data_IF_976351157185
#
_entry.id   IF_976351157185
#
_cell.length_a   1.000
_cell.length_b   1.000
_cell.length_c   1.000
_cell.angle_alpha   90.00
_cell.angle_beta   90.00
_cell.angle_gamma   90.00
#
_symmetry.space_group_name_H-M   'P 1'
#
loop_
_entity.id
_entity.type
_entity.pdbx_description
1 polymer ?
#
# COMPACT_ATOMS: atom_id res chain seq x y z
N UNK A 1 -0.90 30.97 -2.07
CA UNK A 1 -1.86 30.38 -1.51
C UNK A 1 -1.29 28.90 -1.88
N UNK A 2 0.14 28.22 -0.78
CA UNK A 2 0.21 26.94 -1.17
C UNK A 2 -1.02 26.02 -0.95
N UNK A 3 -2.02 25.51 -1.77
CA UNK A 3 -2.51 24.20 -1.77
C UNK A 3 -2.37 23.14 -0.88
N UNK A 4 -2.09 22.79 0.58
CA UNK A 4 -2.10 21.99 0.71
C UNK A 4 -2.46 20.44 0.35
N UNK A 5 -2.14 19.55 -0.06
CA UNK A 5 -3.13 18.35 -0.63
C UNK A 5 -3.42 17.64 0.90
N UNK A 6 -4.89 17.51 0.68
CA UNK A 6 -5.49 17.05 1.72
C UNK A 6 -5.40 15.24 1.63
N UNK A 7 -5.05 14.48 2.55
CA UNK A 7 -4.97 12.86 2.32
C UNK A 7 -6.96 12.57 2.15
N UNK A 8 -7.58 13.18 2.54
CA UNK A 8 -8.95 13.00 2.35
C UNK A 8 -9.67 13.29 0.72
N UNK A 9 -8.50 14.00 0.06
CA UNK A 9 -9.11 14.18 -1.31
C UNK A 9 -9.21 12.99 -2.36
N UNK A 10 -10.37 12.96 -2.83
CA UNK A 10 -10.91 12.03 -3.66
C UNK A 10 -9.91 12.04 -4.95
N UNK A 11 -10.31 10.45 -5.65
CA UNK A 11 -9.51 10.88 -7.27
C UNK A 11 -10.28 11.60 -7.76
N UNK A 12 -9.97 11.63 -8.68
CA UNK A 12 -10.18 12.32 -10.38
C UNK A 12 -11.07 11.38 -10.99
N UNK A 13 -10.72 9.59 -11.37
CA UNK A 13 -11.58 8.73 -11.94
C UNK A 13 -12.17 8.05 -10.60
N UNK A 14 -13.13 7.39 -11.23
CA UNK A 14 -13.96 6.37 -10.54
C UNK A 14 -13.72 4.93 -10.63
N UNK A 15 -13.63 4.49 -9.67
CA UNK A 15 -13.10 2.90 -10.04
C UNK A 15 -14.58 2.07 -10.88
N UNK A 16 -14.38 0.92 -11.44
CA UNK A 16 -15.38 0.35 -12.33
C UNK A 16 -16.79 0.06 -11.81
N UNK A 17 -16.75 0.40 -10.37
CA UNK A 17 -18.08 0.32 -9.39
C UNK A 17 -18.27 1.62 -9.21
N UNK A 18 -18.05 2.71 -9.71
CA UNK A 18 -18.43 3.95 -9.88
C UNK A 18 -18.13 4.79 -8.40
N UNK A 19 -17.41 4.18 -7.72
CA UNK A 19 -16.58 5.01 -6.40
C UNK A 19 -15.60 5.49 -6.95
N UNK A 20 -15.59 6.65 -6.43
CA UNK A 20 -13.93 7.41 -6.08
C UNK A 20 -13.30 7.16 -4.66
N UNK A 21 -12.13 7.07 -5.02
CA UNK A 21 -11.11 6.81 -3.71
C UNK A 21 -10.68 7.73 -2.84
N UNK A 22 -10.10 7.89 -2.00
CA UNK A 22 -9.07 8.32 -0.88
C UNK A 22 -8.05 8.65 -1.29
N UNK A 23 -7.28 9.97 -1.04
CA UNK A 23 -5.81 9.56 -1.15
C UNK A 23 -5.16 8.53 -0.01
N UNK A 24 -5.92 8.85 1.67
CA UNK A 24 -5.64 8.01 2.84
C UNK A 24 -5.88 6.35 2.08
N UNK A 25 -6.93 5.85 1.73
CA UNK A 25 -7.26 4.68 1.29
C UNK A 25 -5.92 4.09 0.34
N UNK A 26 -5.44 5.21 -0.52
CA UNK A 26 -4.71 4.74 -1.88
C UNK A 26 -2.99 4.53 -0.72
N UNK A 27 -2.80 5.66 -0.07
CA UNK A 27 -1.86 5.08 1.16
C UNK A 27 -2.03 4.18 1.85
N UNK A 28 -3.14 4.09 2.85
CA UNK A 28 -3.64 2.36 3.52
C UNK A 28 -2.69 1.07 2.82
N UNK A 29 -3.56 0.84 1.75
CA UNK A 29 -3.48 0.20 0.19
C UNK A 29 -2.03 -0.50 0.11
N UNK A 30 -1.23 0.62 0.19
CA UNK A 30 0.33 0.74 -0.47
C UNK A 30 1.22 0.29 0.39
N UNK A 31 0.72 0.58 1.60
CA UNK A 31 1.68 0.25 2.97
C UNK A 31 1.20 -1.48 3.22
N UNK A 32 -0.07 -1.77 3.14
CA UNK A 32 -0.89 -3.30 3.54
C UNK A 32 0.08 -3.90 1.87
N UNK A 33 -0.02 -3.59 0.92
CA UNK A 33 0.61 -4.33 -0.03
C UNK A 33 2.20 -4.67 0.24
N UNK A 34 2.96 -3.63 -0.03
CA UNK A 34 4.27 -3.55 0.52
C UNK A 34 4.89 -4.96 1.92
N UNK A 35 3.59 -4.04 3.40
CA UNK A 35 4.31 -5.63 4.09
C UNK A 35 3.63 -6.86 4.21
N UNK A 36 2.67 -6.95 3.08
CA UNK A 36 2.29 -8.67 2.39
C UNK A 36 3.48 -8.74 1.47
N UNK A 37 3.84 -7.86 0.69
CA UNK A 37 4.85 -8.83 -0.18
C UNK A 37 6.51 -8.48 0.33
N UNK A 38 7.12 -7.86 1.32
CA UNK A 38 7.87 -7.98 2.04
C UNK A 38 7.80 -9.59 2.87
N UNK A 39 6.64 -9.92 3.30
CA UNK A 39 6.47 -10.88 4.38
C UNK A 39 6.31 -12.26 3.73
N UNK A 40 6.36 -12.11 2.09
CA UNK A 40 6.39 -12.71 1.46
C UNK A 40 7.99 -12.71 0.65
N UNK A 41 8.81 -12.22 0.48
CA UNK A 41 9.89 -11.61 0.12
C UNK A 41 11.05 -12.62 1.40
N UNK A 42 10.06 -12.49 3.25
CA UNK A 42 11.08 -12.23 3.86
C UNK A 42 11.09 -14.58 3.80
N UNK A 43 9.53 -14.95 3.67
CA UNK A 43 9.67 -16.50 3.58
C UNK A 43 10.36 -16.63 2.62
N UNK A 44 10.38 -16.60 1.44
CA UNK A 44 11.68 -16.87 0.27
C UNK A 44 13.42 -17.10 0.44
N UNK A 45 13.01 -15.56 1.02
CA UNK A 45 15.01 -15.60 2.00
C UNK A 45 15.24 -16.37 2.89
N UNK A 46 14.19 -16.52 3.65
CA UNK A 46 14.72 -18.31 4.78
C UNK A 46 14.62 -18.95 4.38
N UNK A 47 13.72 -19.87 3.88
CA UNK A 47 13.97 -20.56 3.10
C UNK A 47 15.45 -20.94 2.16
N UNK A 48 15.70 -19.69 1.54
CA UNK A 48 17.27 -19.89 0.71
C UNK A 48 18.46 -19.97 2.57
N UNK A 49 18.37 -18.79 3.26
CA UNK A 49 19.51 -18.97 4.31
C UNK A 49 19.08 -19.96 5.15
N UNK A 50 18.33 -20.71 5.32
CA UNK A 50 17.72 -21.39 6.26
C UNK A 50 17.84 -20.86 7.70
N UNK A 51 17.87 -19.64 8.38
CA UNK A 51 17.76 -19.21 9.33
C UNK A 51 16.15 -18.70 9.11
N UNK A 52 15.61 -18.17 10.40
CA UNK A 52 14.38 -17.48 10.68
C UNK A 52 14.68 -16.40 11.62
N UNK A 53 13.61 -15.80 11.18
CA UNK A 53 14.25 -14.66 12.37
C UNK A 53 14.90 -13.56 13.20
N UNK A 54 15.87 -12.53 12.26
CA UNK A 54 16.86 -11.58 13.14
C UNK A 54 15.99 -10.79 14.48
#
# INVERSE_FOLDING_TARGET
>A
MSKSASVDQLSVKALCDGRNFSLRWVLFHLVEETARHAGHADFLRESIDGTVGE
#
